data_IF_864473707882
#
_entry.id   IF_864473707882
#
_cell.length_a   1.000
_cell.length_b   1.000
_cell.length_c   1.000
_cell.angle_alpha   90.00
_cell.angle_beta   90.00
_cell.angle_gamma   90.00
#
_symmetry.space_group_name_H-M   'P 1'
#
loop_
_entity.id
_entity.type
_entity.pdbx_description
1 polymer ?
#
# COMPACT_ATOMS: atom_id res chain seq x y z
N UNK A 1 -15.64 -6.60 -7.77
CA UNK A 1 -15.60 -6.91 -5.80
C UNK A 1 -15.88 -6.03 -4.91
N UNK A 2 -16.34 -6.80 -3.72
CA UNK A 2 -17.06 -5.72 -2.48
C UNK A 2 -15.95 -4.74 -2.05
N UNK A 3 -16.30 -3.35 -1.28
CA UNK A 3 -15.91 -2.10 -1.31
C UNK A 3 -16.15 -2.00 0.21
N UNK A 4 -15.02 -1.53 0.61
CA UNK A 4 -15.36 -0.70 2.03
C UNK A 4 -14.70 0.35 2.57
N UNK A 5 -15.20 1.50 3.26
CA UNK A 5 -13.97 2.80 3.65
C UNK A 5 -13.64 2.65 4.96
N UNK A 6 -12.28 2.52 4.88
CA UNK A 6 -11.34 1.96 5.94
C UNK A 6 -10.22 3.19 5.56
N UNK A 7 -9.81 3.94 7.01
CA UNK A 7 -8.83 4.95 6.61
C UNK A 7 -9.54 6.71 6.14
N UNK A 8 -8.49 7.23 6.26
CA UNK A 8 -8.87 8.35 5.73
C UNK A 8 -7.48 8.63 5.33
N UNK A 9 -7.07 9.56 4.31
CA UNK A 9 -5.51 10.25 3.68
C UNK A 9 -5.77 11.43 3.05
N UNK A 10 -4.52 12.53 2.63
CA UNK A 10 -4.59 13.47 1.92
C UNK A 10 -5.14 13.14 0.41
N UNK A 11 -5.65 13.81 0.20
CA UNK A 11 -6.66 14.23 -1.34
C UNK A 11 -6.07 15.19 -2.06
N UNK A 12 -5.82 16.81 -1.45
CA UNK A 12 -5.26 17.52 -2.35
C UNK A 12 -4.00 18.14 -1.62
N UNK A 13 -3.32 18.94 -2.39
CA UNK A 13 -2.20 19.46 -1.96
C UNK A 13 -2.16 21.10 -1.13
N UNK A 14 -3.33 21.40 -1.55
CA UNK A 14 -3.71 22.57 -1.10
C UNK A 14 -4.72 22.12 -0.07
N UNK A 15 -5.45 21.33 0.14
CA UNK A 15 -6.23 21.24 1.50
C UNK A 15 -5.37 20.44 2.52
N UNK A 16 -6.26 20.62 3.55
CA UNK A 16 -5.94 19.65 4.46
C UNK A 16 -6.71 18.55 4.69
N UNK A 17 -7.92 18.68 4.04
CA UNK A 17 -8.89 17.70 3.78
C UNK A 17 -8.34 15.88 3.94
N UNK A 18 -8.77 15.18 4.81
CA UNK A 18 -8.86 13.88 4.50
C UNK A 18 -9.48 13.27 3.86
N UNK A 19 -9.82 12.59 2.92
CA UNK A 19 -10.70 11.76 2.50
C UNK A 19 -10.71 10.19 3.02
N UNK A 20 -11.92 9.78 2.60
CA UNK A 20 -11.64 8.02 3.60
C UNK A 20 -11.20 7.56 2.46
N UNK A 21 -10.51 6.85 2.59
CA UNK A 21 -9.84 5.46 1.74
C UNK A 21 -10.78 4.66 1.09
N UNK A 22 -11.13 4.44 -0.20
CA UNK A 22 -12.43 2.96 -0.44
C UNK A 22 -10.88 2.16 -0.49
N UNK A 23 -11.46 0.80 0.20
CA UNK A 23 -10.79 -0.42 0.16
C UNK A 23 -11.39 -1.35 -0.89
N UNK A 24 -10.63 -2.62 -1.41
CA UNK A 24 -11.76 -3.67 -2.07
C UNK A 24 -11.20 -4.51 -1.12
N UNK A 25 -12.13 -5.60 -0.86
CA UNK A 25 -11.90 -6.98 0.10
C UNK A 25 -11.52 -8.04 -0.53
N UNK A 26 -10.03 -8.54 -0.60
CA UNK A 26 -9.87 -9.44 -1.42
C UNK A 26 -10.09 -11.02 -0.68
N UNK A 27 -10.48 -11.02 0.61
CA UNK A 27 -10.77 -11.92 1.10
C UNK A 27 -11.12 -11.99 2.54
N UNK A 28 -12.37 -12.71 3.18
CA UNK A 28 -13.53 -12.90 4.02
C UNK A 28 -12.95 -14.02 4.71
N UNK A 29 -12.82 -14.13 6.39
CA UNK A 29 -12.12 -15.34 7.17
C UNK A 29 -13.56 -15.71 7.60
N UNK A 30 -13.90 -16.88 7.74
CA UNK A 30 -15.49 -17.08 8.37
C UNK A 30 -15.44 -16.06 9.87
N UNK A 31 -14.53 -15.91 10.19
CA UNK A 31 -14.67 -15.30 11.76
C UNK A 31 -14.47 -13.79 11.49
N UNK A 32 -15.20 -13.17 10.20
CA UNK A 32 -15.26 -12.33 9.74
C UNK A 32 -13.68 -11.20 9.54
N UNK A 33 -12.82 -12.15 9.63
CA UNK A 33 -11.33 -11.24 9.44
C UNK A 33 -11.36 -10.68 7.57
N UNK A 34 -10.63 -9.68 6.96
CA UNK A 34 -10.86 -9.17 6.26
C UNK A 34 -9.33 -8.90 5.63
N UNK A 35 -9.05 -9.17 4.53
CA UNK A 35 -8.07 -8.72 3.84
C UNK A 35 -8.23 -7.77 2.65
N UNK A 36 -7.56 -6.39 2.95
CA UNK A 36 -8.16 -5.26 2.42
C UNK A 36 -6.89 -4.96 1.06
N UNK A 37 -7.11 -4.15 -0.09
CA UNK A 37 -6.34 -3.62 -0.57
C UNK A 37 -6.92 -1.94 -0.87
N UNK A 38 -6.05 -1.27 -1.10
CA UNK A 38 -6.45 0.04 -1.69
C UNK A 38 -6.57 -0.14 -3.46
N UNK A 39 -7.96 0.45 -3.24
CA UNK A 39 -8.95 0.93 -4.91
C UNK A 39 -7.61 1.62 -5.62
N UNK A 40 -7.04 2.45 -4.97
CA UNK A 40 -6.23 3.57 -6.09
C UNK A 40 -4.80 4.29 -5.44
N UNK A 41 -3.93 3.80 -5.68
CA UNK A 41 -2.46 4.27 -5.46
C UNK A 41 -2.44 5.46 -4.81
N UNK A 42 -2.56 5.20 -3.30
CA UNK A 42 -2.70 6.43 -2.38
C UNK A 42 -1.22 7.65 -2.13
N UNK A 43 -0.17 7.58 -1.74
CA UNK A 43 0.59 7.83 -2.21
C UNK A 43 1.90 7.82 -3.48
N UNK A 44 2.52 8.81 -3.52
CA UNK A 44 3.97 8.44 -4.70
C UNK A 44 5.20 8.23 -3.58
N UNK A 45 5.55 6.88 -3.22
CA UNK A 45 6.76 6.93 -2.34
C UNK A 45 7.73 6.20 -3.22
N UNK A 46 8.99 6.62 -2.37
CA UNK A 46 10.15 6.03 -3.14
C UNK A 46 10.07 4.57 -2.02
N UNK A 47 10.71 3.57 -2.36
CA UNK A 47 11.01 2.12 -2.10
C UNK A 47 12.44 2.14 -0.91
N UNK A 48 13.44 2.86 -1.07
CA UNK A 48 14.74 3.10 -0.46
C UNK A 48 15.35 4.28 -0.66
N UNK A 49 16.23 4.64 -0.11
CA UNK A 49 17.00 5.54 -0.41
C UNK A 49 17.94 5.19 -1.69
N UNK A 50 18.25 6.37 -2.19
CA UNK A 50 18.87 6.53 -3.88
C UNK A 50 20.11 5.99 -4.04
N UNK A 51 20.78 6.24 -2.72
CA UNK A 51 22.70 5.63 -2.12
C UNK A 51 22.24 4.22 -1.98
N UNK A 52 21.18 3.44 -1.67
CA UNK A 52 21.54 1.85 -1.23
C UNK A 52 21.66 1.27 -2.62
N UNK A 53 23.12 0.40 -2.49
CA UNK A 53 23.39 -0.66 -3.32
C UNK A 53 21.95 -0.96 -3.52
N UNK A 54 21.07 -1.41 -4.37
CA UNK A 54 19.87 -2.34 -5.14
C UNK A 54 20.34 -3.39 -3.80
N UNK A 55 21.37 -4.02 -3.84
CA UNK A 55 21.63 -5.48 -3.82
C UNK A 55 21.34 -5.56 -1.82
N UNK A 56 21.27 -4.77 -1.15
CA UNK A 56 21.02 -4.48 0.23
C UNK A 56 19.55 -4.01 0.41
N UNK A 57 18.40 -3.79 -0.28
CA UNK A 57 17.30 -3.49 0.31
C UNK A 57 16.46 -4.09 0.54
N UNK A 58 16.40 -4.67 1.26
CA UNK A 58 15.38 -5.59 1.70
C UNK A 58 13.98 -5.03 2.41
N UNK A 59 12.88 -5.16 2.25
CA UNK A 59 11.73 -5.08 2.89
C UNK A 59 11.78 -4.33 4.50
N UNK A 60 12.45 -5.22 5.31
CA UNK A 60 12.74 -4.95 6.93
C UNK A 60 13.13 -3.94 6.93
N UNK A 61 13.95 -2.73 6.09
CA UNK A 61 14.40 -1.95 6.42
C UNK A 61 14.68 -0.81 5.25
N UNK A 62 13.05 -0.88 4.57
CA UNK A 62 12.60 -0.21 3.34
C UNK A 62 12.43 0.94 4.19
N UNK A 63 12.64 2.45 3.78
CA UNK A 63 11.51 3.69 3.59
C UNK A 63 10.45 3.20 3.32
N UNK A 64 9.76 2.58 2.33
CA UNK A 64 8.19 2.50 2.63
C UNK A 64 7.27 1.45 3.60
N UNK A 65 7.95 0.60 4.05
CA UNK A 65 8.09 -0.37 4.94
C UNK A 65 7.86 1.01 6.20
N UNK A 66 8.96 1.63 6.50
CA UNK A 66 8.81 2.59 8.07
C UNK A 66 7.55 3.41 7.76
N UNK A 67 7.32 4.07 6.56
CA UNK A 67 6.49 5.05 6.39
C UNK A 67 5.05 4.07 6.59
N UNK A 68 5.00 3.24 6.33
CA UNK A 68 3.72 2.22 5.91
C UNK A 68 3.05 2.20 7.51
N UNK A 69 4.03 1.57 8.05
CA UNK A 69 4.11 1.39 9.60
C UNK A 69 4.30 2.16 11.05
N UNK A 70 4.47 3.45 10.16
CA UNK A 70 5.19 4.72 11.43
C UNK A 70 4.07 5.19 11.03
N UNK A 71 3.79 6.40 9.62
CA UNK A 71 3.35 7.46 9.33
C UNK A 71 1.64 7.39 8.79
N UNK A 72 2.01 6.25 7.76
CA UNK A 72 0.63 6.14 7.27
C UNK A 72 -0.08 5.36 8.19
N UNK A 73 -0.03 4.01 9.27
CA UNK A 73 -0.67 3.48 10.18
C UNK A 73 -1.43 4.92 11.00
N UNK A 74 -0.21 5.45 11.67
CA UNK A 74 -0.91 6.70 12.81
C UNK A 74 -2.09 7.55 12.18
N UNK A 75 -1.91 8.05 10.95
CA UNK A 75 -2.56 9.15 10.52
C UNK A 75 -3.37 8.79 9.51
N UNK A 76 -3.45 7.61 8.55
CA UNK A 76 -4.19 7.27 7.81
C UNK A 76 -5.64 6.49 8.37
N UNK A 77 -5.35 5.62 9.92
CA UNK A 77 -6.62 4.87 11.00
C UNK A 77 -6.78 5.48 11.69
N UNK A 78 -8.11 5.78 12.28
CA UNK A 78 -8.78 6.27 13.46
C UNK A 78 -8.08 5.16 14.40
N UNK A 79 -8.30 5.60 15.80
CA UNK A 79 -7.87 4.93 17.01
C UNK A 79 -8.87 3.43 17.04
N UNK A 80 -9.95 3.90 16.94
CA UNK A 80 -11.42 2.24 16.96
C UNK A 80 -10.88 1.28 15.67
N UNK A 81 -10.34 2.08 14.61
CA UNK A 81 -10.02 1.83 13.08
C UNK A 81 -8.26 0.76 13.84
N UNK A 82 -7.77 0.74 14.36
CA UNK A 82 -6.34 0.75 14.54
C UNK A 82 -6.83 -0.88 15.75
N UNK A 83 -7.95 -0.02 16.57
CA UNK A 83 -8.02 -1.59 17.33
C UNK A 83 -8.87 -3.02 16.88
N UNK A 84 -9.46 -2.35 15.88
CA UNK A 84 -9.78 -4.11 14.52
C UNK A 84 -8.50 -4.45 14.06
N UNK A 85 -7.76 -3.74 13.58
CA UNK A 85 -6.56 -4.41 13.06
C UNK A 85 -5.70 -5.23 13.19
N UNK A 86 -5.32 -6.35 12.20
CA UNK A 86 -4.55 -7.60 13.26
C UNK A 86 -2.87 -7.41 12.21
N UNK A 87 -1.70 -7.55 12.89
CA UNK A 87 -0.45 -7.49 12.25
C UNK A 87 -0.80 -8.96 11.17
N UNK A 88 -0.04 -8.46 10.05
CA UNK A 88 0.29 -9.38 9.11
C UNK A 88 1.78 -9.92 8.87
N UNK A 89 1.87 -11.39 9.19
CA UNK A 89 3.30 -11.78 9.32
C UNK A 89 3.83 -11.31 8.00
N UNK A 90 5.03 -10.87 7.73
CA UNK A 90 6.14 -11.47 6.20
C UNK A 90 6.87 -11.84 6.95
N UNK A 91 6.87 -12.61 6.01
CA UNK A 91 8.94 -13.67 5.98
C UNK A 91 9.70 -12.75 5.30
N UNK A 92 10.89 -12.31 5.49
CA UNK A 92 11.99 -11.79 4.69
C UNK A 92 12.66 -12.97 4.27
N UNK A 93 13.79 -12.70 2.88
CA UNK A 93 14.11 -13.87 2.54
C UNK A 93 15.75 -14.09 3.56
N UNK A 94 15.65 -13.72 4.63
CA UNK A 94 16.57 -14.32 5.46
C UNK A 94 16.03 -14.83 6.15
N UNK A 95 14.77 -15.12 5.98
CA UNK A 95 13.77 -15.96 7.65
C UNK A 95 13.16 -15.43 7.95
N UNK A 96 13.11 -14.16 8.60
CA UNK A 96 12.80 -13.38 9.46
C UNK A 96 11.73 -13.40 9.20
N UNK A 97 10.75 -13.73 10.81
CA UNK A 97 9.05 -12.81 10.52
C UNK A 97 9.23 -11.75 10.99
N UNK A 98 8.73 -10.69 10.35
CA UNK A 98 7.90 -9.28 10.64
C UNK A 98 6.55 -9.42 11.01
N UNK A 99 6.09 -7.94 12.10
CA UNK A 99 4.36 -7.98 11.99
C UNK A 99 4.37 -6.88 11.32
N UNK A 100 2.94 -6.75 10.42
CA UNK A 100 3.72 -5.60 9.65
C UNK A 100 1.79 -5.12 9.92
N UNK A 101 1.24 -3.73 10.19
CA UNK A 101 -0.08 -3.32 10.15
C UNK A 101 -0.76 -2.66 8.96
N UNK A 102 0.06 -2.72 8.18
CA UNK A 102 0.16 -2.25 6.54
C UNK A 102 1.49 -2.81 5.51
N UNK A 103 0.89 -3.02 4.89
CA UNK A 103 2.37 -3.68 3.78
C UNK A 103 2.01 -3.60 2.41
N UNK A 104 3.09 -3.92 1.46
CA UNK A 104 2.57 -4.06 0.46
C UNK A 104 2.96 -5.35 0.04
N UNK A 105 2.33 -6.17 -1.16
CA UNK A 105 1.96 -7.32 -1.50
C UNK A 105 3.07 -7.61 -2.43
N UNK A 106 3.90 -9.31 -1.82
CA UNK A 106 4.92 -9.52 -2.86
C UNK A 106 3.90 -9.92 -4.42
N UNK A 107 4.89 -10.24 -5.48
CA UNK A 107 4.34 -10.17 -6.52
C UNK A 107 3.98 -11.98 -6.88
N UNK A 108 4.25 -12.87 -5.49
CA UNK A 108 3.28 -14.09 -5.42
C UNK A 108 2.23 -13.91 -4.75
N UNK A 109 1.95 -12.58 -4.03
CA UNK A 109 0.36 -12.31 -3.30
C UNK A 109 -0.43 -11.19 -4.38
N UNK A 110 0.21 -10.33 -5.10
CA UNK A 110 -0.57 -10.59 -6.22
C UNK A 110 -1.28 -11.50 -7.11
N UNK A 111 -0.40 -12.66 -7.48
CA UNK A 111 -0.62 -13.48 -8.09
C UNK A 111 -1.93 -14.07 -7.78
N UNK A 112 -1.74 -14.80 -6.58
CA UNK A 112 -2.77 -15.07 -5.49
C UNK A 112 -3.96 -14.62 -5.46
N UNK A 113 -4.11 -13.16 -4.96
CA UNK A 113 -5.24 -12.51 -4.46
C UNK A 113 -6.20 -11.70 -5.85
N UNK A 114 -4.60 -11.52 -6.72
CA UNK A 114 -5.28 -10.58 -7.99
C UNK A 114 -4.96 -11.27 -9.02
N UNK A 115 -5.81 -12.39 -9.38
CA UNK A 115 -4.84 -13.46 -10.62
C UNK A 115 -5.31 -12.43 -11.80
N UNK A 116 -6.45 -11.95 -11.75
CA UNK A 116 -6.30 -11.01 -13.15
C UNK A 116 -6.29 -9.67 -13.02
N UNK A 117 -4.77 -9.63 -14.46
CA UNK A 117 -4.25 -8.44 -14.61
C UNK A 117 -5.38 -7.22 -14.71
N UNK A 118 -6.54 -7.29 -15.08
CA UNK A 118 -7.45 -5.82 -15.00
C UNK A 118 -7.44 -5.43 -14.08
N UNK A 119 -7.92 -6.07 -12.79
CA UNK A 119 -7.83 -5.93 -11.31
C UNK A 119 -6.93 -5.52 -10.33
N UNK A 120 -5.18 -5.65 -10.82
CA UNK A 120 -4.43 -4.59 -10.59
C UNK A 120 -4.25 -3.51 -10.68
N UNK A 121 -5.40 -2.96 -11.74
CA UNK A 121 -5.31 -1.60 -12.56
C UNK A 121 -5.39 -0.68 -11.37
N UNK A 122 -4.36 0.41 -10.89
CA UNK A 122 -5.10 1.61 -10.22
C UNK A 122 -4.86 2.72 -10.76
N UNK A 123 -5.79 3.58 -10.20
CA UNK A 123 -5.46 5.30 -10.43
C UNK A 123 -4.86 5.93 -9.37
N UNK A 124 -3.80 6.49 -9.71
CA UNK A 124 -3.24 7.82 -8.69
C UNK A 124 -4.92 8.54 -7.92
N UNK A 125 -4.46 8.70 -6.40
CA UNK A 125 -4.73 9.66 -5.72
C UNK A 125 -4.93 10.91 -6.07
N UNK A 126 -5.39 11.86 -5.84
CA UNK A 126 -4.97 13.57 -5.91
C UNK A 126 -3.52 13.91 -5.56
N UNK A 127 -3.86 13.28 -4.55
CA UNK A 127 -2.42 13.22 -3.76
C UNK A 127 -0.69 12.81 -4.24
N UNK A 128 -1.02 11.55 -4.70
CA UNK A 128 0.21 11.13 -5.41
C UNK A 128 0.54 11.90 -6.42
N UNK A 129 -0.87 11.88 -7.24
CA UNK A 129 -0.21 12.82 -8.65
C UNK A 129 0.74 13.78 -8.78
N UNK A 130 0.36 14.44 -7.53
CA UNK A 130 0.64 15.79 -7.03
C UNK A 130 2.67 15.68 -6.22
N UNK A 131 2.62 14.49 -5.27
CA UNK A 131 3.92 14.09 -5.10
C UNK A 131 5.07 13.76 -5.41
N UNK A 132 4.72 13.77 -7.39
CA UNK A 132 5.52 13.71 -8.28
C UNK A 132 5.45 14.49 -9.78
N UNK A 133 6.07 15.34 -9.81
CA UNK A 133 6.19 16.18 -10.87
C UNK A 133 6.31 15.57 -11.98
N UNK A 134 5.21 15.60 -13.09
CA UNK A 134 5.10 15.13 -14.47
C UNK A 134 5.06 13.81 -14.61
N UNK A 135 4.03 13.04 -15.24
CA UNK A 135 3.43 12.51 -16.28
C UNK A 135 4.12 11.18 -16.13
N UNK A 136 5.68 10.63 -15.40
CA UNK A 136 6.44 9.77 -15.96
C UNK A 136 5.80 8.24 -15.16
N UNK A 137 4.76 7.97 -14.57
CA UNK A 137 4.43 7.04 -13.35
C UNK A 137 2.39 6.27 -13.73
N UNK A 138 2.18 7.39 -14.32
CA UNK A 138 0.86 6.72 -15.04
C UNK A 138 1.20 6.15 -16.16
N UNK A 139 0.65 4.98 -16.73
CA UNK A 139 0.87 4.71 -17.82
C UNK A 139 -0.20 5.15 -19.25
N UNK A 140 -0.33 5.07 -20.26
CA UNK A 140 -1.15 5.86 -21.24
C UNK A 140 -2.27 5.72 -21.02
N UNK A 141 -3.04 4.67 -19.91
CA UNK A 141 -4.31 4.69 -19.63
C UNK A 141 -4.51 5.36 -18.42
N UNK A 142 -3.54 6.26 -17.68
CA UNK A 142 -3.97 6.78 -16.70
C UNK A 142 -4.01 5.95 -15.31
N UNK A 143 -3.56 4.58 -15.71
CA UNK A 143 -3.32 3.69 -14.56
C UNK A 143 -2.02 4.13 -13.33
N UNK A 144 -1.53 3.96 -12.30
CA UNK A 144 -0.39 3.96 -11.66
C UNK A 144 0.28 2.02 -11.84
N UNK A 145 1.86 2.63 -11.69
CA UNK A 145 2.37 1.28 -10.79
C UNK A 145 2.01 1.14 -9.58
N UNK A 146 2.21 0.13 -8.76
CA UNK A 146 2.19 -0.58 -7.32
C UNK A 146 3.56 -0.38 -7.34
N UNK A 147 4.10 -0.12 -5.94
CA UNK A 147 4.95 -0.77 -5.54
C UNK A 147 4.91 -2.28 -4.90
N UNK A 148 5.75 -2.98 -5.31
CA UNK A 148 5.23 -4.12 -4.41
C UNK A 148 6.69 -4.28 -3.50
N UNK A 149 6.13 -5.50 -2.25
CA UNK A 149 7.73 -5.85 -1.60
C UNK A 149 8.24 -6.16 -1.72
N UNK A 150 8.23 -7.00 -2.81
CA UNK A 150 10.19 -7.58 -3.07
C UNK A 150 10.54 -6.97 -4.31
N UNK A 151 11.09 -6.23 -4.40
CA UNK A 151 11.68 -4.81 -5.72
C UNK A 151 12.61 -5.71 -6.38
N UNK A 152 11.78 -6.38 -7.78
CA UNK A 152 12.26 -7.44 -8.31
C UNK A 152 13.30 -6.71 -9.53
#
# INVERSE_FOLDING_TARGET
>A
MKTVKIGRYRFKKSSMDMKAITRIVLNETLEGKMLLISKNCIDSMQYGDEDYENDKLEWENSYVRNWLNDYFYRFAFSNNECEKMYPIQVQTQGGKVLEDMVILFSAEEVEKYLPNIDDRKAKPSGWAKHSWEEDSLCTENGCCVWLLRDPS
#
